data_IF_673941681650
#
_entry.id   IF_673941681650
#
_cell.length_a   1.000
_cell.length_b   1.000
_cell.length_c   1.000
_cell.angle_alpha   90.00
_cell.angle_beta   90.00
_cell.angle_gamma   90.00
#
_symmetry.space_group_name_H-M   'P 1'
#
loop_
_entity.id
_entity.type
_entity.pdbx_description
1 polymer ?
#
# COMPACT_ATOMS: atom_id res chain seq x y z
N UNK A 1 17.00 0.06 2.45
CA UNK A 1 15.83 -0.79 2.84
C UNK A 1 15.01 -0.37 3.58
N UNK A 2 13.43 -0.69 3.89
CA UNK A 2 12.37 -0.32 4.70
C UNK A 2 12.82 -0.01 6.03
N UNK A 3 11.96 1.34 6.27
CA UNK A 3 11.71 2.04 7.94
C UNK A 3 11.05 1.12 8.61
N UNK A 4 11.58 0.93 10.13
CA UNK A 4 11.10 0.06 11.11
C UNK A 4 9.35 0.78 10.92
N UNK A 5 8.40 0.11 11.35
CA UNK A 5 6.78 0.52 11.55
C UNK A 5 6.33 1.79 12.43
N UNK A 6 7.28 1.55 13.94
CA UNK A 6 7.24 2.62 14.98
C UNK A 6 8.82 3.07 14.92
N UNK A 7 8.88 4.57 15.34
CA UNK A 7 10.55 4.96 15.27
C UNK A 7 10.41 5.92 16.40
N UNK A 8 11.47 5.88 17.17
CA UNK A 8 12.02 6.78 17.93
C UNK A 8 12.19 8.32 17.52
N UNK A 9 11.66 9.06 17.79
CA UNK A 9 11.91 10.50 17.49
C UNK A 9 12.94 11.31 17.37
N UNK A 10 13.53 10.81 18.66
CA UNK A 10 14.91 11.58 18.99
C UNK A 10 16.25 10.53 18.59
N UNK A 11 16.05 9.56 18.49
CA UNK A 11 17.29 8.49 18.00
C UNK A 11 16.85 7.57 16.63
N UNK A 12 15.86 7.75 16.20
CA UNK A 12 15.44 7.07 14.96
C UNK A 12 15.64 5.62 15.21
N UNK A 13 16.15 4.96 16.34
CA UNK A 13 15.63 3.57 16.69
C UNK A 13 14.29 3.31 16.00
N UNK A 14 14.50 2.14 15.77
CA UNK A 14 13.06 1.16 14.89
C UNK A 14 12.02 0.99 16.71
N UNK A 15 11.68 0.89 16.73
CA UNK A 15 10.61 0.85 18.29
C UNK A 15 9.61 -0.61 17.43
N UNK A 16 9.22 -1.74 18.99
CA UNK A 16 8.55 -2.67 18.49
C UNK A 16 7.32 -2.78 18.18
N UNK A 17 6.55 -3.17 17.00
CA UNK A 17 5.40 -3.39 17.00
C UNK A 17 4.49 -3.97 17.54
N UNK A 18 5.30 -5.12 17.54
CA UNK A 18 4.22 -5.75 18.83
C UNK A 18 5.73 -7.06 19.61
N UNK A 19 5.00 -7.41 20.49
CA UNK A 19 5.95 -8.51 20.84
C UNK A 19 6.68 -10.07 20.63
N UNK A 20 6.39 -9.90 19.04
CA UNK A 20 7.41 -10.70 18.09
C UNK A 20 8.18 -9.98 17.50
N UNK A 21 7.98 -8.81 17.14
CA UNK A 21 8.52 -8.25 15.85
C UNK A 21 9.25 -6.67 16.65
N UNK A 22 10.89 -6.80 16.91
CA UNK A 22 11.48 -5.87 17.63
C UNK A 22 12.26 -5.14 15.73
N UNK A 23 11.52 -3.90 15.84
CA UNK A 23 12.35 -3.21 14.38
C UNK A 23 12.11 -3.66 13.23
N UNK A 24 11.32 -4.42 12.64
CA UNK A 24 11.12 -4.94 11.65
C UNK A 24 10.82 -3.77 10.62
N UNK A 25 11.80 -3.77 9.50
CA UNK A 25 11.09 -2.87 8.38
C UNK A 25 9.99 -3.58 7.26
N UNK A 26 8.85 -2.43 7.84
CA UNK A 26 7.55 -3.06 6.79
C UNK A 26 7.52 -1.74 5.52
N UNK A 27 7.11 -2.65 4.54
CA UNK A 27 7.08 -2.38 3.65
C UNK A 27 5.82 -1.78 3.28
N UNK A 28 5.06 -1.67 3.82
CA UNK A 28 3.93 -1.49 3.45
C UNK A 28 3.49 0.70 4.17
N UNK A 29 4.28 0.64 5.67
CA UNK A 29 4.57 2.15 5.85
C UNK A 29 5.41 3.00 5.81
N UNK A 30 6.32 1.84 5.12
CA UNK A 30 7.67 2.55 3.70
C UNK A 30 6.98 3.39 2.61
N UNK A 31 6.53 2.07 1.76
CA UNK A 31 5.59 2.61 0.85
C UNK A 31 4.42 4.21 0.80
N UNK A 32 3.73 4.07 2.20
CA UNK A 32 3.06 5.38 2.63
C UNK A 32 3.92 6.65 3.05
N UNK A 33 5.56 6.47 3.75
CA UNK A 33 6.48 7.30 3.55
C UNK A 33 6.58 7.89 2.19
N UNK A 34 6.83 6.96 1.32
CA UNK A 34 6.96 7.43 0.17
C UNK A 34 6.34 8.18 -1.01
N UNK A 35 4.87 7.48 -0.64
CA UNK A 35 3.94 8.87 -1.75
C UNK A 35 3.98 9.82 -1.11
N UNK A 36 3.90 9.93 0.83
CA UNK A 36 3.90 11.61 1.01
C UNK A 36 5.08 12.26 0.89
N UNK A 37 6.32 11.63 0.58
CA UNK A 37 7.61 12.39 0.04
C UNK A 37 7.25 12.70 -1.09
N UNK A 38 7.13 12.16 -2.40
CA UNK A 38 7.10 12.31 -3.87
C UNK A 38 5.84 13.48 -3.12
N UNK A 39 4.93 13.39 -2.91
CA UNK A 39 4.01 14.69 -2.80
C UNK A 39 4.59 16.15 -2.06
N UNK A 40 5.76 15.87 -1.33
CA UNK A 40 6.42 16.67 -0.71
C UNK A 40 7.56 17.55 -1.38
N UNK A 41 7.53 16.59 -2.55
CA UNK A 41 9.04 16.88 -3.68
C UNK A 41 8.66 17.44 -4.40
N UNK A 42 6.91 17.46 -5.16
CA UNK A 42 6.30 18.15 -6.04
C UNK A 42 5.87 19.49 -5.61
N UNK A 43 5.35 19.27 -4.19
CA UNK A 43 4.67 21.17 -3.90
C UNK A 43 6.18 22.19 -3.20
N UNK A 44 7.32 21.52 -2.73
CA UNK A 44 8.42 21.88 -2.84
C UNK A 44 9.33 22.30 -3.52
N UNK A 45 9.22 22.41 -5.05
CA UNK A 45 9.70 22.72 -6.73
C UNK A 45 10.76 23.77 -7.07
N UNK A 46 10.65 25.01 -5.43
CA UNK A 46 11.99 26.06 -6.15
C UNK A 46 13.42 25.50 -5.74
N UNK A 47 14.19 26.66 -6.89
CA UNK A 47 15.17 26.72 -6.99
C UNK A 47 16.04 26.39 -5.34
N UNK A 48 15.71 27.00 -4.41
CA UNK A 48 16.09 27.17 -3.29
C UNK A 48 17.10 25.87 -2.57
N UNK A 49 17.87 26.09 -2.43
CA UNK A 49 19.10 25.06 -1.60
C UNK A 49 18.50 24.09 -1.08
N UNK A 50 17.42 24.54 -0.18
CA UNK A 50 17.08 23.32 0.82
C UNK A 50 15.95 22.42 0.62
N UNK A 51 14.99 23.09 -0.70
CA UNK A 51 14.08 22.24 -1.45
C UNK A 51 14.99 21.29 -2.11
N UNK A 52 15.78 21.60 -3.48
CA UNK A 52 16.59 20.95 -4.23
C UNK A 52 17.29 19.49 -3.18
N UNK A 53 17.55 20.16 -1.75
CA UNK A 53 18.42 18.78 -1.28
C UNK A 53 17.57 17.93 -0.91
N UNK A 54 16.21 18.85 -0.13
CA UNK A 54 14.94 17.90 0.12
C UNK A 54 14.46 16.42 -0.86
N UNK A 55 14.56 17.31 -2.03
CA UNK A 55 14.04 16.37 -3.17
C UNK A 55 15.45 15.29 -3.75
N UNK A 56 16.57 16.07 -3.94
CA UNK A 56 17.15 14.98 -4.08
C UNK A 56 17.20 13.48 -3.16
N UNK A 57 17.25 13.77 -1.74
CA UNK A 57 16.85 12.92 -0.45
C UNK A 57 15.87 12.26 -1.06
N UNK A 58 14.56 12.53 -1.57
CA UNK A 58 13.74 11.81 -2.04
C UNK A 58 13.65 10.86 -2.82
N UNK A 59 14.59 11.23 -3.94
CA UNK A 59 14.97 10.04 -5.35
C UNK A 59 15.72 9.15 -4.74
N UNK A 60 17.02 9.53 -3.60
CA UNK A 60 17.59 9.19 -3.21
C UNK A 60 16.92 7.41 -2.40
N UNK A 61 16.25 7.65 -1.49
CA UNK A 61 15.33 6.96 -0.45
C UNK A 61 14.81 5.99 -1.63
N UNK A 62 13.98 6.50 -2.87
CA UNK A 62 13.44 5.78 -3.55
C UNK A 62 14.10 4.47 -4.11
N UNK A 63 15.24 5.50 -4.71
CA UNK A 63 16.10 4.51 -5.29
C UNK A 63 17.10 3.68 -4.86
N UNK A 64 17.22 3.44 -3.51
CA UNK A 64 18.02 2.72 -2.64
C UNK A 64 17.34 1.54 -1.44
N UNK A 65 15.57 1.57 -2.01
CA UNK A 65 14.62 0.14 -1.34
C UNK A 65 14.88 -0.77 -2.05
N UNK A 66 15.28 -1.69 -1.59
CA UNK A 66 15.31 -3.03 -2.55
C UNK A 66 13.89 -3.75 -2.40
N UNK A 67 13.05 -3.70 -2.96
CA UNK A 67 11.68 -4.09 -3.04
C UNK A 67 11.69 -5.63 -3.73
N UNK A 68 12.44 -5.89 -4.54
CA UNK A 68 12.46 -7.10 -5.21
C UNK A 68 13.28 -8.22 -3.74
N UNK A 69 13.85 -8.16 -2.67
CA UNK A 69 14.29 -8.65 -1.47
C UNK A 69 12.52 -8.78 -0.78
N UNK A 70 11.70 -7.94 -0.96
CA UNK A 70 11.11 -8.29 -0.15
C UNK A 70 10.02 -9.23 -1.12
N UNK A 71 10.02 -9.78 -2.23
CA UNK A 71 9.42 -10.94 -2.86
C UNK A 71 9.61 -12.35 -1.73
N UNK A 72 10.63 -12.48 -1.59
CA UNK A 72 11.61 -13.62 -0.84
C UNK A 72 11.68 -14.83 -1.83
N UNK A 73 11.97 -13.89 -3.13
CA UNK A 73 11.76 -14.92 -4.32
C UNK A 73 10.49 -15.43 -4.56
N UNK A 74 9.36 -15.20 -4.02
CA UNK A 74 8.13 -15.18 -4.82
C UNK A 74 7.37 -14.43 -5.60
N UNK A 75 6.69 -14.79 -6.07
CA UNK A 75 5.29 -13.77 -7.41
C UNK A 75 4.72 -12.83 -6.03
N UNK A 76 4.99 -12.24 -5.09
CA UNK A 76 4.04 -11.61 -3.90
C UNK A 76 5.08 -10.73 -2.95
N UNK A 77 4.67 -9.73 -2.67
CA UNK A 77 5.31 -8.71 -1.39
C UNK A 77 5.08 -9.00 -0.04
N UNK A 78 5.88 -9.38 0.57
CA UNK A 78 5.96 -9.60 1.91
C UNK A 78 5.77 -8.17 2.83
N UNK A 79 4.62 -8.44 4.01
CA UNK A 79 4.59 -7.03 4.60
C UNK A 79 6.04 -6.41 5.53
N UNK A 80 6.73 -7.14 6.09
CA UNK A 80 7.80 -7.05 7.08
C UNK A 80 9.29 -7.39 6.82
N UNK A 81 9.96 -7.65 7.20
CA UNK A 81 10.88 -8.19 7.66
C UNK A 81 12.13 -7.99 8.54
N UNK A 82 12.50 -8.66 9.27
CA UNK A 82 13.49 -8.29 10.65
C UNK A 82 14.74 -9.13 10.65
N UNK A 83 15.97 -8.60 11.51
CA UNK A 83 17.14 -9.22 10.62
C UNK A 83 17.49 -10.31 11.73
N UNK A 84 16.45 -10.68 12.57
CA UNK A 84 16.50 -11.96 14.01
C UNK A 84 15.64 -12.82 13.43
N UNK A 85 14.05 -12.30 12.93
CA UNK A 85 12.85 -13.18 12.76
C UNK A 85 12.63 -13.57 11.02
N UNK A 86 13.46 -12.78 10.27
CA UNK A 86 13.09 -12.92 8.81
C UNK A 86 11.62 -12.63 8.65
N UNK A 87 11.00 -12.81 7.77
CA UNK A 87 10.18 -12.48 6.92
C UNK A 87 8.48 -12.58 7.88
N UNK A 88 7.58 -11.56 8.02
CA UNK A 88 6.30 -11.60 8.85
C UNK A 88 5.47 -13.18 7.53
N UNK A 89 5.02 -13.55 8.58
CA UNK A 89 4.10 -14.54 7.65
C UNK A 89 3.30 -13.87 6.98
N UNK A 90 3.16 -12.74 6.94
CA UNK A 90 2.18 -11.85 6.08
C UNK A 90 2.21 -11.69 4.80
N UNK A 91 1.78 -11.96 3.55
CA UNK A 91 2.03 -11.27 2.02
C UNK A 91 1.22 -10.26 1.70
N UNK A 92 1.35 -9.10 1.20
CA UNK A 92 0.81 -8.34 0.37
C UNK A 92 -0.14 -8.69 -0.59
N UNK A 93 -1.55 -8.87 0.13
CA UNK A 93 -2.56 -9.09 -1.24
C UNK A 93 -3.69 -8.08 -1.14
N UNK A 94 -4.29 -7.81 -2.24
CA UNK A 94 -5.12 -6.89 -2.60
C UNK A 94 -6.94 -7.58 -2.40
N UNK A 95 -7.95 -6.77 -2.40
CA UNK A 95 -7.73 -5.19 -2.27
C UNK A 95 -7.61 -5.18 -0.83
N UNK A 96 -6.23 -4.30 -0.72
CA UNK A 96 -5.82 -3.43 1.04
C UNK A 96 -5.25 -2.31 0.59
N UNK A 97 -4.97 -1.92 1.71
CA UNK A 97 -4.45 0.00 1.41
C UNK A 97 -3.01 -0.35 1.10
N UNK A 98 -2.00 -1.38 0.71
CA UNK A 98 -0.88 -1.55 0.55
C UNK A 98 -0.89 -1.81 -1.24
N UNK A 99 -1.74 -1.13 -1.67
CA UNK A 99 -1.34 -0.95 -3.16
C UNK A 99 -0.52 -0.06 -3.46
N UNK A 100 0.06 0.70 -2.87
CA UNK A 100 1.37 1.57 -3.45
C UNK A 100 2.48 0.83 -3.29
N UNK A 101 2.52 -0.13 -2.15
CA UNK A 101 4.01 -0.65 -2.60
C UNK A 101 4.41 -1.55 -3.39
N UNK A 102 3.42 -1.79 -4.53
CA UNK A 102 3.53 -2.90 -5.82
C UNK A 102 3.75 -1.19 -6.48
N UNK A 103 3.19 -1.14 -6.73
CA UNK A 103 3.14 0.84 -7.93
C UNK A 103 4.70 1.07 -7.63
N UNK A 104 5.11 1.17 -6.36
CA UNK A 104 6.65 1.77 -6.10
C UNK A 104 7.65 1.09 -6.65
N UNK A 105 7.12 0.01 -6.21
CA UNK A 105 8.12 -1.93 -6.44
C UNK A 105 8.55 -1.82 -8.10
N UNK A 106 7.04 -1.56 -8.57
CA UNK A 106 7.46 -1.86 -10.07
C UNK A 106 7.83 -0.25 -10.74
N UNK A 107 7.97 0.62 -10.23
CA UNK A 107 8.40 1.73 -10.58
C UNK A 107 10.19 2.34 -9.89
N UNK A 108 10.24 1.29 -9.19
CA UNK A 108 11.96 1.40 -8.77
C UNK A 108 12.85 1.12 -9.75
N UNK A 109 14.02 1.50 -9.44
CA UNK A 109 15.12 1.29 -10.21
C UNK A 109 15.10 -0.72 -11.04
N UNK A 110 15.44 -0.94 -12.41
CA UNK A 110 15.71 -2.34 -12.42
C UNK A 110 16.43 -3.05 -11.29
N UNK A 111 17.32 -3.04 -11.12
CA UNK A 111 18.05 -3.43 -9.94
C UNK A 111 17.22 -3.75 -8.57
N UNK A 112 16.58 -2.83 -8.31
CA UNK A 112 15.29 -3.18 -6.87
C UNK A 112 14.14 -3.35 -7.51
N UNK A 113 13.34 -3.32 -8.97
CA UNK A 113 12.21 -3.58 -9.19
C UNK A 113 11.64 -4.73 -9.09
N UNK A 114 10.28 -5.10 -8.98
CA UNK A 114 9.30 -5.98 -9.09
C UNK A 114 9.49 -6.32 -10.71
N UNK A 115 8.85 -7.36 -11.22
CA UNK A 115 8.26 -7.71 -12.15
C UNK A 115 6.92 -7.41 -12.43
N UNK A 116 6.10 -6.96 -13.37
CA UNK A 116 4.15 -7.21 -13.66
C UNK A 116 3.69 -8.54 -13.08
N UNK A 117 4.61 -9.93 -13.12
CA UNK A 117 4.23 -10.94 -12.91
C UNK A 117 4.00 -11.11 -11.13
N UNK A 118 5.04 -10.33 -10.58
CA UNK A 118 4.61 -10.51 -8.89
C UNK A 118 3.41 -8.94 -8.65
N UNK A 119 2.98 -8.30 -8.91
CA UNK A 119 1.84 -7.38 -9.01
C UNK A 119 0.53 -8.17 -9.77
N UNK A 120 1.00 -8.94 -10.84
CA UNK A 120 -0.20 -9.51 -11.25
C UNK A 120 -0.99 -10.76 -10.03
N UNK A 121 0.11 -11.43 -9.77
CA UNK A 121 -0.09 -12.71 -8.86
C UNK A 121 0.30 -12.55 -7.35
N UNK A 122 0.49 -11.57 -7.17
CA UNK A 122 1.43 -10.63 -5.80
C UNK A 122 -0.21 -9.85 -5.37
N UNK A 123 -0.73 -8.72 -5.95
CA UNK A 123 -1.92 -7.81 -5.57
C UNK A 123 -2.91 -8.49 -6.15
N UNK A 124 -2.97 -9.45 -7.10
CA UNK A 124 -4.08 -10.20 -7.09
C UNK A 124 -4.41 -11.81 -6.28
N UNK A 125 -3.58 -11.53 -6.16
CA UNK A 125 -3.24 -13.59 -5.94
C UNK A 125 -4.46 -13.90 -6.16
N UNK A 126 -4.94 -15.36 -4.65
CA UNK A 126 -6.05 -15.77 -4.60
C UNK A 126 -7.08 -15.26 -4.04
N UNK A 127 -6.53 -14.25 -3.56
CA UNK A 127 -7.68 -13.07 -2.40
C UNK A 127 -8.85 -12.21 -3.05
N UNK A 128 -8.58 -12.28 -3.73
CA UNK A 128 -10.21 -11.58 -4.80
C UNK A 128 -11.40 -12.64 -4.35
N UNK A 129 -11.69 -12.74 -3.37
CA UNK A 129 -12.71 -13.57 -2.88
C UNK A 129 -13.92 -12.68 -3.09
N UNK A 130 -14.93 -13.58 -3.60
CA UNK A 130 -16.41 -12.68 -4.34
C UNK A 130 -15.87 -11.56 -5.13
N UNK A 131 -14.98 -11.17 -5.68
CA UNK A 131 -14.71 -10.42 -7.13
C UNK A 131 -15.95 -10.38 -7.34
N UNK A 132 -16.68 -8.92 -8.20
CA UNK A 132 -17.19 -9.01 -8.90
C UNK A 132 -19.12 -9.23 -8.58
N UNK A 133 -18.97 -9.57 -6.95
CA UNK A 133 -20.49 -9.82 -6.18
C UNK A 133 -21.21 -8.33 -6.41
N UNK A 134 -22.67 -8.76 -6.72
CA UNK A 134 -23.13 -7.13 -5.98
C UNK A 134 -23.66 -7.28 -4.18
N UNK A 135 -23.23 -6.24 -3.57
CA UNK A 135 -24.18 -6.16 -1.93
C UNK A 135 -24.43 -4.70 -2.37
N UNK A 136 -26.08 -4.44 -1.89
CA UNK A 136 -26.81 -3.34 -1.78
C UNK A 136 -26.81 -2.85 -3.27
N UNK A 137 -26.78 -3.31 -4.25
CA UNK A 137 -27.47 -3.32 -5.89
C UNK A 137 -26.01 -2.80 -6.37
N UNK A 138 -24.84 -2.91 -5.75
CA UNK A 138 -23.34 -2.22 -6.26
C UNK A 138 -22.27 -3.03 -6.51
N UNK A 139 -21.93 -2.95 -7.77
CA UNK A 139 -21.18 -4.22 -7.77
C UNK A 139 -19.47 -3.84 -6.95
N UNK A 140 -19.10 -5.18 -6.44
CA UNK A 140 -17.66 -4.80 -5.74
C UNK A 140 -16.78 -5.66 -6.77
N UNK A 141 -16.19 -5.00 -7.74
CA UNK A 141 -15.15 -5.67 -8.47
C UNK A 141 -14.38 -6.39 -8.39
N UNK A 142 -13.83 -6.15 -6.69
CA UNK A 142 -12.03 -6.64 -6.69
C UNK A 142 -12.83 -7.50 -5.29
N UNK A 143 -13.99 -7.53 -5.01
CA UNK A 143 -14.41 -8.05 -4.17
C UNK A 143 -13.90 -7.76 -2.92
N UNK A 144 -13.49 -8.39 -1.30
CA UNK A 144 -13.64 -8.42 -0.11
C UNK A 144 -14.84 -9.12 1.11
N UNK A 145 -15.06 -8.31 1.66
CA UNK A 145 -15.77 -8.67 3.05
C UNK A 145 -17.32 -8.44 2.58
N UNK A 146 -18.14 -9.08 2.96
CA UNK A 146 -19.62 -9.29 2.92
C UNK A 146 -20.32 -7.57 2.85
N UNK A 147 -19.85 -6.95 3.75
CA UNK A 147 -20.32 -5.98 3.59
C UNK A 147 -19.62 -4.59 3.40
N UNK A 148 -18.41 -5.05 2.58
CA UNK A 148 -17.29 -4.29 2.14
C UNK A 148 -16.14 -3.73 3.12
N UNK A 149 -16.24 -4.15 4.26
CA UNK A 149 -15.28 -3.54 5.35
C UNK A 149 -14.92 -2.51 5.55
N UNK A 150 -13.77 -1.87 5.95
CA UNK A 150 -13.85 -0.77 6.58
C UNK A 150 -13.18 -0.06 4.84
N UNK A 151 -13.48 1.28 5.39
CA UNK A 151 -13.09 2.44 3.75
C UNK A 151 -11.74 2.59 3.28
N UNK A 152 -10.69 2.45 4.43
CA UNK A 152 -9.49 2.81 4.44
C UNK A 152 -9.07 1.92 3.60
N UNK A 153 -9.53 0.49 3.22
CA UNK A 153 -8.65 -0.70 2.46
C UNK A 153 -8.63 0.09 1.19
N UNK A 154 -9.79 1.11 0.79
CA UNK A 154 -9.99 0.80 -0.65
C UNK A 154 -9.91 2.50 -1.07
N UNK A 155 -10.46 3.15 0.33
CA UNK A 155 -9.60 4.47 0.14
C UNK A 155 -8.11 5.29 0.32
N UNK A 156 -7.68 4.18 1.17
CA UNK A 156 -6.34 5.33 1.91
C UNK A 156 -4.98 4.59 0.80
N UNK A 157 -4.94 4.39 -0.61
CA UNK A 157 -4.06 3.97 -1.61
C UNK A 157 -4.59 4.89 -2.21
N UNK A 158 -5.54 5.90 -2.60
CA UNK A 158 -5.90 6.92 -3.75
C UNK A 158 -5.76 8.54 -2.83
N UNK A 159 -5.25 8.71 -1.33
CA UNK A 159 -5.08 9.57 -0.81
C UNK A 159 -3.83 10.48 -1.78
N UNK A 160 -2.86 9.62 -2.44
CA UNK A 160 -1.78 9.89 -3.28
C UNK A 160 -2.08 9.72 -4.84
N UNK A 161 -2.91 8.94 -5.34
CA UNK A 161 -3.11 8.35 -6.73
C UNK A 161 -4.40 8.12 -7.17
N UNK A 162 -4.36 9.18 -8.10
CA UNK A 162 -5.99 9.86 -8.69
C UNK A 162 -6.53 9.07 -9.29
N UNK A 163 -7.46 7.94 -8.55
CA UNK A 163 -8.60 6.83 -9.13
C UNK A 163 -9.10 6.75 -10.53
N UNK A 164 -9.16 8.45 -10.60
CA UNK A 164 -9.96 8.60 -11.80
C UNK A 164 -9.07 8.07 -13.33
N UNK A 165 -7.60 8.15 -12.73
CA UNK A 165 -6.49 8.02 -14.09
C UNK A 165 -5.94 6.24 -13.72
N UNK A 166 -6.60 5.63 -12.48
CA UNK A 166 -5.85 4.66 -12.13
C UNK A 166 -6.75 3.26 -12.96
N UNK A 167 -6.32 2.65 -13.49
CA UNK A 167 -7.45 1.43 -13.84
C UNK A 167 -6.21 0.33 -14.68
N UNK A 168 -6.22 -1.18 -14.45
CA UNK A 168 -5.76 -1.99 -14.39
C UNK A 168 -6.33 -3.24 -15.36
N UNK A 169 -6.22 -4.56 -15.44
CA UNK A 169 -7.15 -5.26 -15.68
C UNK A 169 -7.80 -6.16 -15.09
N UNK A 170 -8.54 -5.37 -13.86
CA UNK A 170 -8.65 -6.32 -12.87
C UNK A 170 -10.00 -5.06 -12.19
N UNK A 171 -9.97 -3.86 -12.36
CA UNK A 171 -10.90 -2.56 -12.13
C UNK A 171 -10.87 -1.25 -12.76
N UNK A 172 -11.82 -0.92 -12.61
CA UNK A 172 -11.95 0.93 -12.59
C UNK A 172 -11.79 0.91 -10.98
N UNK A 173 -10.73 1.58 -10.65
CA UNK A 173 -10.75 2.23 -9.11
C UNK A 173 -11.36 3.12 -8.65
N UNK A 174 -11.66 4.24 -9.65
CA UNK A 174 -12.53 5.14 -9.10
C UNK A 174 -14.08 4.64 -9.20
N UNK A 175 -14.58 3.59 -9.85
CA UNK A 175 -15.84 2.86 -9.98
C UNK A 175 -15.66 2.10 -8.33
N UNK A 176 -14.84 1.07 -8.78
CA UNK A 176 -14.28 0.36 -7.15
C UNK A 176 -14.96 1.03 -5.81
N UNK A 177 -13.95 2.42 -5.83
CA UNK A 177 -14.10 3.12 -4.65
C UNK A 177 -15.39 3.55 -4.34
N UNK A 178 -16.16 4.35 -5.40
CA UNK A 178 -17.56 5.01 -5.29
C UNK A 178 -18.46 3.80 -4.63
N UNK A 179 -18.45 2.71 -5.03
CA UNK A 179 -19.23 1.31 -4.92
C UNK A 179 -19.16 0.85 -3.36
N UNK A 180 -17.73 1.10 -3.10
CA UNK A 180 -17.29 0.89 -1.42
C UNK A 180 -17.76 1.75 -0.76
N UNK A 181 -18.11 2.89 -1.31
CA UNK A 181 -17.83 3.76 0.01
C UNK A 181 -20.01 3.63 0.01
N UNK A 182 -20.30 3.91 -1.23
CA UNK A 182 -21.90 3.41 -1.13
C UNK A 182 -22.47 2.06 -0.70
N UNK A 183 -21.70 0.91 -0.25
CA UNK A 183 -22.14 -0.09 0.08
C UNK A 183 -21.51 -0.17 1.85
N UNK A 184 -20.93 0.83 1.87
CA UNK A 184 -20.58 0.88 3.05
C UNK A 184 -21.57 2.07 3.99
N UNK A 185 -21.92 3.43 3.38
CA UNK A 185 -23.00 3.89 3.79
C UNK A 185 -24.62 3.32 3.84
N UNK A 186 -24.81 2.59 3.05
CA UNK A 186 -25.83 1.42 2.93
C UNK A 186 -25.88 0.93 3.90
N UNK A 187 -24.94 -0.10 4.17
CA UNK A 187 -24.78 -0.68 5.69
C UNK A 187 -24.94 0.04 7.18
N UNK A 188 -24.05 1.64 7.04
CA UNK A 188 -24.50 1.79 7.79
C UNK A 188 -25.79 2.27 8.69
N UNK A 189 -26.58 3.03 7.20
CA UNK A 189 -27.96 3.47 7.49
C UNK A 189 -28.98 2.56 7.65
N UNK A 190 -28.63 1.38 7.34
CA UNK A 190 -29.85 0.34 7.42
C UNK A 190 -29.82 -0.91 7.91
N UNK A 191 -28.39 -1.58 7.99
CA UNK A 191 -27.80 -3.03 8.41
C UNK A 191 -27.28 -2.61 10.21
N UNK A 192 -26.51 -1.80 10.32
CA UNK A 192 -25.29 -1.66 11.53
C UNK A 192 -26.35 -1.49 12.34
N UNK A 193 -25.72 -2.18 13.90
CA UNK A 193 -26.51 -2.61 15.04
C UNK A 193 -26.80 -0.69 15.58
N UNK A 194 -28.11 -0.54 15.62
CA UNK A 194 -28.03 0.68 16.46
C UNK A 194 -27.64 0.56 17.98
N UNK A 195 -27.39 1.43 18.56
CA UNK A 195 -26.79 1.87 19.75
C UNK A 195 -28.05 2.18 20.50
#
# INVERSE_FOLDING_TARGET
GAWSHWMDGKTGTGLPFNQKQQSAGDLVETSFMMMGLFICSEYFNSEDATETEARAFVSKFHNEIDWNFYTHGEKTLYWAWDKDLGFAPLKITGPCEALPAYLLALSAPEEYAVTEDVYTNGWRGNKFFNAGRTTYGYTFELGGEEKGGPLFTTQHPFLWINPFLYQDNYADYWEFCTNHALINRHYSLNDAPKE
#
